data_IF_305618545342
#
_entry.id   IF_305618545342
#
_cell.length_a   1.000
_cell.length_b   1.000
_cell.length_c   1.000
_cell.angle_alpha   90.00
_cell.angle_beta   90.00
_cell.angle_gamma   90.00
#
_symmetry.space_group_name_H-M   'P 1'
#
loop_
_entity.id
_entity.type
_entity.pdbx_description
1 polymer ?
#
# COMPACT_ATOMS: atom_id res chain seq x y z
N UNK A 1 -17.90 6.73 -21.78
CA UNK A 1 -16.97 6.00 -20.95
C UNK A 1 -16.21 7.23 -19.90
N UNK A 2 -16.36 6.98 -18.54
CA UNK A 2 -15.85 7.60 -17.51
C UNK A 2 -14.45 7.02 -17.41
N UNK A 3 -12.87 8.15 -17.88
CA UNK A 3 -11.96 7.52 -17.43
C UNK A 3 -11.98 7.77 -16.04
N UNK A 4 -11.47 6.83 -15.45
CA UNK A 4 -10.98 6.85 -13.98
C UNK A 4 -9.91 7.86 -13.44
N UNK A 5 -10.39 8.32 -12.21
CA UNK A 5 -9.64 9.10 -12.09
C UNK A 5 -7.60 8.62 -11.15
N UNK A 6 -6.77 8.85 -12.00
CA UNK A 6 -5.38 8.53 -11.23
C UNK A 6 -5.04 9.68 -9.81
N UNK A 7 -4.58 8.75 -8.64
CA UNK A 7 -3.96 9.65 -7.84
C UNK A 7 -3.33 8.86 -7.06
N UNK A 8 -2.39 9.00 -5.87
CA UNK A 8 -1.45 8.47 -5.26
C UNK A 8 -1.70 8.32 -4.14
N UNK A 9 -1.34 7.44 -3.23
CA UNK A 9 -1.21 7.45 -1.81
C UNK A 9 0.11 7.07 -1.32
N UNK A 10 0.57 8.03 -0.06
CA UNK A 10 1.44 7.17 0.87
C UNK A 10 0.39 6.76 2.10
N UNK A 11 0.66 5.80 2.65
CA UNK A 11 0.28 5.38 4.36
C UNK A 11 1.30 4.43 4.55
N UNK A 12 1.32 4.86 6.28
CA UNK A 12 1.82 3.91 7.24
C UNK A 12 0.72 3.47 8.05
N UNK A 13 0.94 2.17 7.73
CA UNK A 13 0.17 0.89 8.81
C UNK A 13 1.00 0.37 9.89
N UNK A 14 0.92 0.50 11.07
CA UNK A 14 1.19 0.49 12.56
C UNK A 14 0.52 -0.76 13.11
N UNK A 15 1.23 -1.76 13.77
CA UNK A 15 0.89 -2.87 15.02
C UNK A 15 1.53 -3.95 14.40
N UNK A 16 1.48 -4.96 14.71
CA UNK A 16 1.90 -6.53 14.56
C UNK A 16 2.44 -6.41 12.84
N UNK A 17 2.87 -5.47 12.04
CA UNK A 17 3.00 -5.85 11.19
C UNK A 17 4.58 -6.03 10.13
N UNK A 18 5.21 -6.21 10.80
CA UNK A 18 6.87 -6.56 10.14
C UNK A 18 6.51 -8.19 10.74
N UNK A 19 7.64 -8.69 9.66
CA UNK A 19 7.93 -10.28 9.75
C UNK A 19 6.58 -11.47 9.94
N UNK A 20 5.66 -10.57 9.42
CA UNK A 20 4.71 -11.66 9.34
C UNK A 20 4.15 -11.82 7.60
N UNK A 21 4.82 -11.40 6.53
CA UNK A 21 4.56 -11.39 5.67
C UNK A 21 3.55 -10.50 5.32
N UNK A 22 3.79 -9.20 5.60
CA UNK A 22 2.91 -8.01 5.35
C UNK A 22 3.32 -7.38 3.99
N UNK A 23 4.64 -6.93 3.82
CA UNK A 23 4.99 -6.58 2.10
C UNK A 23 4.25 -7.10 1.27
N UNK A 24 4.64 -8.85 1.31
CA UNK A 24 4.28 -9.42 0.23
C UNK A 24 2.65 -9.82 0.10
N UNK A 25 2.27 -9.44 1.01
CA UNK A 25 1.20 -9.42 0.94
C UNK A 25 0.35 -7.76 0.11
N UNK A 26 1.11 -7.08 0.17
CA UNK A 26 0.93 -5.62 -0.04
C UNK A 26 1.67 -5.80 -1.47
N UNK A 27 2.12 -6.35 -2.16
CA UNK A 27 2.99 -6.56 -3.25
C UNK A 27 1.83 -7.51 -4.05
N UNK A 28 1.24 -8.39 -3.68
CA UNK A 28 0.37 -9.09 -4.41
C UNK A 28 -0.94 -8.93 -4.60
N UNK A 29 -1.73 -7.92 -3.64
CA UNK A 29 -2.80 -7.29 -4.01
C UNK A 29 -2.68 -5.89 -4.48
N UNK A 30 -1.72 -4.94 -4.64
CA UNK A 30 -1.09 -4.12 -5.09
C UNK A 30 -1.02 -4.38 -7.05
N UNK A 31 -0.18 -5.49 -7.29
CA UNK A 31 -0.35 -6.10 -8.30
C UNK A 31 -1.43 -6.46 -9.23
N UNK A 32 -2.72 -6.95 -8.23
CA UNK A 32 -3.18 -7.29 -8.55
C UNK A 32 -4.29 -6.82 -9.16
N UNK A 33 -4.53 -5.59 -8.76
CA UNK A 33 -5.21 -4.32 -8.52
C UNK A 33 -4.65 -3.05 -10.02
N UNK A 34 -3.33 -3.51 -10.31
CA UNK A 34 -2.77 -2.83 -11.09
C UNK A 34 -1.93 -1.43 -10.92
N UNK A 35 -1.80 -1.72 -9.79
CA UNK A 35 -1.07 -0.56 -8.87
C UNK A 35 0.37 -0.44 -9.07
N UNK A 36 1.17 0.73 -8.85
CA UNK A 36 2.38 1.20 -9.18
C UNK A 36 3.04 1.82 -7.77
N UNK A 37 4.89 1.90 -7.34
CA UNK A 37 4.72 1.99 -6.52
C UNK A 37 5.62 1.31 -5.81
N UNK A 38 5.45 1.24 -4.06
CA UNK A 38 6.61 0.45 -3.39
C UNK A 38 6.09 0.01 -1.62
N UNK A 39 6.24 -1.06 -0.98
CA UNK A 39 6.14 -0.92 -0.02
C UNK A 39 7.86 -1.11 0.81
N UNK A 40 7.75 -1.03 2.15
CA UNK A 40 9.21 -1.13 2.81
C UNK A 40 8.63 -1.07 4.34
N UNK A 41 9.30 -1.70 5.03
CA UNK A 41 9.67 -1.26 6.47
C UNK A 41 9.79 0.17 6.79
N UNK A 42 8.92 0.25 7.85
CA UNK A 42 9.50 1.56 8.68
C UNK A 42 10.41 1.70 9.32
N UNK A 43 10.87 2.82 9.94
CA UNK A 43 12.49 2.84 10.61
C UNK A 43 11.99 2.10 12.22
N UNK A 44 10.72 1.97 12.78
CA UNK A 44 10.80 1.11 13.81
C UNK A 44 10.45 -0.22 13.19
N UNK A 45 10.17 -1.19 14.11
CA UNK A 45 9.88 -2.19 14.26
C UNK A 45 8.53 -2.73 14.66
N UNK A 46 7.35 -1.40 13.96
CA UNK A 46 5.92 -1.80 14.56
C UNK A 46 5.17 -1.06 13.29
N UNK A 47 6.09 -0.73 11.77
CA UNK A 47 5.13 0.40 10.86
C UNK A 47 5.76 -0.57 9.19
N UNK A 48 4.69 -0.48 8.42
CA UNK A 48 5.25 -0.92 7.27
C UNK A 48 4.61 0.24 6.70
N UNK A 49 5.54 1.03 5.37
CA UNK A 49 5.19 2.16 4.56
C UNK A 49 4.66 2.03 3.33
N UNK A 50 3.80 2.34 2.82
CA UNK A 50 3.28 2.03 1.26
C UNK A 50 3.09 3.12 0.79
N UNK A 51 3.60 3.04 -0.84
CA UNK A 51 3.22 4.29 -1.57
C UNK A 51 2.88 3.76 -2.64
N UNK A 52 1.49 3.90 -3.12
CA UNK A 52 1.07 3.34 -4.25
C UNK A 52 0.30 4.75 -5.49
N UNK A 53 0.23 4.24 -6.78
CA UNK A 53 -0.33 5.00 -7.80
C UNK A 53 -0.99 4.48 -8.44
N UNK A 54 -2.48 4.84 -9.15
CA UNK A 54 -3.40 3.90 -9.60
C UNK A 54 -4.20 4.76 -10.22
N UNK A 55 -5.52 3.98 -10.33
CA UNK A 55 -6.83 4.60 -10.27
C UNK A 55 -7.30 4.46 -8.84
N UNK A 56 -7.79 5.73 -8.56
CA UNK A 56 -8.54 5.89 -6.76
C UNK A 56 -9.51 4.86 -6.29
N UNK A 57 -9.95 4.17 -7.23
CA UNK A 57 -11.24 3.03 -6.57
C UNK A 57 -9.82 1.98 -6.83
N UNK A 58 -9.21 1.67 -7.19
CA UNK A 58 -7.87 0.75 -6.92
C UNK A 58 -7.40 1.09 -6.01
N UNK A 59 -6.94 2.17 -5.55
CA UNK A 59 -5.91 2.71 -4.24
C UNK A 59 -6.72 2.48 -2.84
N UNK A 60 -8.12 2.65 -3.08
CA UNK A 60 -9.21 2.19 -1.99
C UNK A 60 -9.60 1.17 -1.54
N UNK A 61 -9.64 0.40 -2.89
CA UNK A 61 -9.50 -0.89 -2.34
C UNK A 61 -8.26 -1.79 -1.61
N UNK A 62 -7.01 -1.12 -1.69
CA UNK A 62 -6.03 -1.58 -1.42
C UNK A 62 -6.13 -0.61 -0.16
N UNK A 63 -6.40 0.08 0.52
CA UNK A 63 -7.01 0.56 1.64
C UNK A 63 -7.08 -0.33 2.51
N UNK A 64 -8.49 -1.05 1.95
CA UNK A 64 -9.38 -2.13 2.37
C UNK A 64 -8.24 -3.20 2.79
N UNK A 65 -7.38 -3.38 2.13
CA UNK A 65 -6.46 -4.85 2.21
C UNK A 65 -5.56 -4.49 3.32
N UNK A 66 -5.43 -3.17 3.39
CA UNK A 66 -4.18 -2.79 4.11
C UNK A 66 -4.82 -2.84 5.87
N UNK A 67 -5.68 -2.48 6.18
CA UNK A 67 -6.51 -2.35 7.67
C UNK A 67 -6.88 -3.72 7.23
N UNK A 68 -6.99 -5.06 6.99
CA UNK A 68 -7.02 -6.03 7.07
C UNK A 68 -6.09 -7.38 7.46
N UNK A 69 -4.58 -6.70 6.45
CA UNK A 69 -2.90 -7.42 6.53
C UNK A 69 -3.63 -8.89 6.47
N UNK A 70 -2.37 -9.77 6.38
CA UNK A 70 -1.93 -11.41 6.35
C UNK A 70 -2.48 -11.55 7.16
N UNK A 71 -2.82 -13.19 7.36
CA UNK A 71 -3.31 -13.52 8.45
C UNK A 71 -2.48 -13.71 9.88
N UNK A 72 -1.48 -13.48 9.83
CA UNK A 72 -0.47 -13.04 11.04
C UNK A 72 -0.28 -11.87 11.49
N UNK A 73 -0.73 -11.01 10.86
CA UNK A 73 -0.57 -9.65 11.27
C UNK A 73 -1.90 -9.23 12.13
N UNK A 74 -1.38 -7.22 12.99
CA UNK A 74 -2.67 -7.35 13.83
C UNK A 74 -1.81 -5.40 12.98
N UNK A 75 -3.16 -5.17 12.75
CA UNK A 75 -3.23 -3.85 11.90
C UNK A 75 -3.81 -3.12 13.36
N UNK A 76 -3.31 -1.78 13.87
CA UNK A 76 -4.08 -1.09 14.93
C UNK A 76 -4.57 0.28 14.30
N UNK A 77 -3.18 0.64 13.31
CA UNK A 77 -3.88 1.59 12.37
C UNK A 77 -3.25 2.16 10.80
N UNK A 78 -4.13 2.86 10.37
CA UNK A 78 -3.28 3.37 8.74
C UNK A 78 -4.03 4.25 8.66
N UNK A 79 -2.81 5.21 8.27
CA UNK A 79 -2.45 6.75 8.13
C UNK A 79 -2.77 6.93 6.71
N UNK A 80 -3.37 7.60 6.16
CA UNK A 80 -2.98 7.79 4.49
C UNK A 80 -3.32 9.33 4.38
N UNK A 81 -2.90 9.39 3.52
CA UNK A 81 -2.47 10.88 2.59
C UNK A 81 -2.60 10.83 1.61
N UNK A 82 -3.04 11.90 0.39
CA UNK A 82 -3.91 11.00 -1.04
C UNK A 82 -2.73 12.68 -1.32
N UNK A 83 -2.17 12.08 -2.47
CA UNK A 83 -1.70 13.14 -3.24
C UNK A 83 -1.87 13.04 -5.37
N UNK A 84 -1.59 13.78 -5.93
CA UNK A 84 -1.32 13.61 -7.44
C UNK A 84 -0.33 12.54 -7.67
N UNK A 85 -0.78 11.89 -9.03
CA UNK A 85 0.30 10.90 -9.18
C UNK A 85 1.43 11.69 -9.98
N UNK A 86 2.57 10.71 -9.50
CA UNK A 86 3.84 11.38 -9.68
C UNK A 86 4.22 10.71 -11.43
N UNK A 87 4.01 9.65 -11.30
CA UNK A 87 4.31 9.06 -13.09
C UNK A 87 5.58 8.48 -12.38
N UNK A 88 5.76 8.64 -11.76
CA UNK A 88 7.84 7.72 -11.46
C UNK A 88 7.63 6.17 -11.56
N UNK A 89 6.89 5.72 -10.86
CA UNK A 89 6.43 4.34 -10.85
C UNK A 89 5.97 3.46 -12.04
N UNK A 90 7.25 1.90 -12.43
CA UNK A 90 6.08 1.61 -13.26
C UNK A 90 6.12 -0.11 -13.00
N UNK A 91 6.32 -0.09 -11.71
CA UNK A 91 5.53 -1.74 -10.62
C UNK A 91 5.69 -1.53 -9.61
N UNK A 92 4.98 -2.57 -9.18
CA UNK A 92 4.75 -2.32 -7.92
C UNK A 92 5.97 -3.37 -6.99
N UNK A 93 6.80 -3.03 -5.88
CA UNK A 93 7.75 -3.56 -5.60
C UNK A 93 8.14 -3.45 -4.02
N UNK A 94 8.85 -4.39 -3.64
CA UNK A 94 9.40 -3.97 -2.48
C UNK A 94 10.69 -3.41 -2.20
N UNK A 95 10.87 -2.45 -1.26
CA UNK A 95 12.06 -1.65 -0.92
C UNK A 95 12.50 -2.22 0.44
N UNK A 96 14.12 -2.15 0.77
CA UNK A 96 14.67 -2.52 2.08
C UNK A 96 15.42 -1.20 2.82
#
# INVERSE_FOLDING_TARGET
MTEEEQAALSAVVRGMVQAVGFRQFVIMHARALGLSGYVRNGNDDRSVEVVAEGSRSALEELVRHLWKGPFMARVESVQVRWAPPSGEFRRFEARF
#
